data_IF_588561436439
#
_entry.id   IF_588561436439
#
_cell.length_a   1.000
_cell.length_b   1.000
_cell.length_c   1.000
_cell.angle_alpha   90.00
_cell.angle_beta   90.00
_cell.angle_gamma   90.00
#
_symmetry.space_group_name_H-M   'P 1'
#
loop_
_entity.id
_entity.type
_entity.pdbx_description
1 polymer ?
#
# COMPACT_ATOMS: atom_id res chain seq x y z
N UNK A 1 -34.60 8.63 21.47
CA UNK A 1 -34.91 8.85 20.34
C UNK A 1 -32.81 9.36 19.53
N UNK A 2 -32.19 8.53 18.94
CA UNK A 2 -30.95 8.60 18.40
C UNK A 2 -31.39 10.04 17.24
N UNK A 3 -30.38 10.63 17.12
CA UNK A 3 -30.17 11.67 16.21
C UNK A 3 -29.86 11.05 14.98
N UNK A 4 -30.79 11.18 13.88
CA UNK A 4 -30.91 10.43 12.61
C UNK A 4 -30.10 11.21 12.19
N UNK A 5 -28.55 11.30 11.71
CA UNK A 5 -27.39 11.92 10.86
C UNK A 5 -28.33 12.99 9.66
N UNK A 6 -27.67 13.99 9.73
CA UNK A 6 -28.40 15.04 8.61
C UNK A 6 -28.42 14.14 7.05
N UNK A 7 -29.58 13.98 6.72
CA UNK A 7 -29.59 13.76 4.98
C UNK A 7 -29.29 15.27 4.44
N UNK A 8 -27.77 14.26 3.57
CA UNK A 8 -27.49 14.76 2.62
C UNK A 8 -26.10 14.91 2.51
N UNK A 9 -25.20 14.12 3.16
CA UNK A 9 -23.82 13.51 3.20
C UNK A 9 -23.78 12.10 2.69
N UNK A 10 -23.40 12.24 1.13
CA UNK A 10 -23.37 10.76 0.78
C UNK A 10 -22.05 10.10 1.46
N UNK A 11 -23.16 8.80 2.37
CA UNK A 11 -21.73 8.08 2.85
C UNK A 11 -20.88 7.04 1.94
N UNK A 12 -19.59 7.29 2.50
CA UNK A 12 -18.67 6.73 1.93
C UNK A 12 -18.88 5.05 1.88
N UNK A 13 -18.84 4.41 0.88
CA UNK A 13 -19.03 3.38 0.59
C UNK A 13 -18.13 2.51 1.21
N UNK A 14 -18.46 1.24 1.60
CA UNK A 14 -17.63 0.41 2.96
C UNK A 14 -16.81 -0.41 1.74
N UNK A 15 -16.60 -0.41 0.57
CA UNK A 15 -15.60 -0.76 -0.22
C UNK A 15 -14.60 0.08 -0.13
N UNK A 16 -14.97 1.22 -0.54
CA UNK A 16 -13.27 2.27 -0.37
C UNK A 16 -12.88 2.75 1.01
N UNK A 17 -13.53 2.11 2.06
CA UNK A 17 -12.84 2.27 3.22
C UNK A 17 -12.44 1.15 3.60
N UNK A 18 -12.77 -0.53 3.90
CA UNK A 18 -12.11 -1.40 3.22
C UNK A 18 -10.85 -1.57 2.47
N UNK A 19 -10.96 -1.21 1.25
CA UNK A 19 -9.83 -1.26 0.49
C UNK A 19 -8.72 0.22 0.60
N UNK A 20 -8.69 1.28 1.62
CA UNK A 20 -7.73 1.96 2.21
C UNK A 20 -7.23 1.15 3.22
N UNK A 21 -7.98 0.61 3.79
CA UNK A 21 -7.29 -0.62 5.13
C UNK A 21 -6.70 -1.48 4.82
N UNK A 22 -7.03 -2.21 3.78
CA UNK A 22 -6.45 -2.91 3.20
C UNK A 22 -5.40 -2.33 2.53
N UNK A 23 -4.67 -1.03 1.88
CA UNK A 23 -4.03 -0.74 1.20
C UNK A 23 -2.93 0.21 2.33
N UNK A 24 -3.26 0.15 3.75
CA UNK A 24 -2.55 0.80 4.77
C UNK A 24 -1.90 -0.41 5.49
N UNK A 25 -2.75 -1.10 5.48
CA UNK A 25 -1.67 -2.54 6.12
C UNK A 25 -0.76 -2.78 5.37
N UNK A 26 -0.63 -3.06 4.49
CA UNK A 26 -0.05 -3.63 2.97
C UNK A 26 1.22 -2.53 2.93
N UNK A 27 0.68 -1.29 2.85
CA UNK A 27 2.17 -0.57 2.83
C UNK A 27 2.84 -0.64 4.21
N UNK A 28 2.27 -0.87 5.10
CA UNK A 28 2.98 -1.00 6.60
C UNK A 28 3.85 -2.30 6.54
N UNK A 29 3.34 -3.44 5.78
CA UNK A 29 4.19 -4.26 5.58
C UNK A 29 4.99 -4.45 4.46
N UNK A 30 5.09 -3.72 3.94
CA UNK A 30 5.89 -3.53 2.91
C UNK A 30 7.11 -2.84 3.27
N UNK A 31 6.96 -1.80 3.87
CA UNK A 31 7.69 -0.56 4.43
C UNK A 31 8.45 -1.50 5.76
N UNK A 32 7.81 -2.76 6.14
CA UNK A 32 8.92 -3.31 7.38
C UNK A 32 9.56 -4.47 6.79
N UNK A 33 9.09 -4.58 5.41
CA UNK A 33 10.12 -6.06 4.49
C UNK A 33 11.50 -5.21 3.90
N UNK A 34 11.37 -3.85 3.09
CA UNK A 34 12.21 -3.13 2.86
C UNK A 34 13.02 -2.50 3.57
N UNK A 35 12.40 -2.40 4.95
CA UNK A 35 13.15 -1.80 5.72
C UNK A 35 14.58 -2.97 6.38
N UNK A 36 13.71 -4.07 6.90
CA UNK A 36 15.11 -5.17 7.02
C UNK A 36 15.90 -5.73 6.21
N UNK A 37 15.26 -6.04 5.05
CA UNK A 37 15.92 -6.15 3.73
C UNK A 37 17.18 -5.35 3.34
N UNK A 38 17.31 -3.86 3.27
CA UNK A 38 17.77 -2.49 3.52
C UNK A 38 18.74 -2.55 4.80
N UNK A 39 18.56 -2.87 5.83
CA UNK A 39 19.71 -3.04 7.03
C UNK A 39 20.38 -4.43 6.77
N UNK A 40 19.71 -4.92 5.93
CA UNK A 40 20.97 -6.97 6.31
C UNK A 40 21.87 -6.07 5.55
N UNK A 41 21.40 -5.39 4.00
CA UNK A 41 22.73 -5.18 3.23
C UNK A 41 23.30 -4.10 3.37
N UNK A 42 22.95 -3.24 4.01
CA UNK A 42 23.48 -2.27 4.65
C UNK A 42 24.90 -2.28 6.08
N UNK A 43 25.43 -3.56 6.64
CA UNK A 43 26.13 -3.56 6.96
C UNK A 43 27.54 -3.25 6.55
N UNK A 44 27.72 -2.16 5.61
CA UNK A 44 28.58 -1.71 5.02
C UNK A 44 28.85 -0.02 4.70
N UNK A 45 27.76 0.52 4.71
CA UNK A 45 27.57 1.99 4.83
C UNK A 45 26.34 2.78 5.17
N UNK A 46 27.12 3.25 6.33
CA UNK A 46 25.91 4.34 6.55
C UNK A 46 25.36 5.46 5.90
N UNK A 47 25.79 5.67 4.95
CA UNK A 47 24.85 6.52 4.04
C UNK A 47 23.79 5.95 3.10
N UNK A 48 23.94 4.42 2.64
CA UNK A 48 23.61 3.58 1.98
C UNK A 48 22.21 3.28 2.94
N UNK A 49 22.06 3.50 4.17
CA UNK A 49 21.36 3.02 5.44
C UNK A 49 20.59 4.29 5.45
N UNK A 50 20.82 5.49 5.85
CA UNK A 50 20.22 6.62 5.39
C UNK A 50 19.57 6.86 4.32
N UNK A 51 20.04 6.94 2.87
CA UNK A 51 19.60 6.76 2.01
C UNK A 51 18.21 6.05 1.72
N UNK A 52 18.32 4.79 2.05
CA UNK A 52 17.58 3.59 1.66
C UNK A 52 16.32 4.16 2.55
N UNK A 53 17.06 4.26 4.00
CA UNK A 53 15.28 5.16 5.09
C UNK A 53 14.56 5.88 4.55
N UNK A 54 15.48 7.01 3.92
CA UNK A 54 15.01 8.12 3.80
C UNK A 54 14.04 8.01 2.23
N UNK A 55 14.35 7.12 1.61
CA UNK A 55 13.42 6.69 0.15
C UNK A 55 12.05 6.12 0.61
N UNK A 56 12.18 4.96 1.69
CA UNK A 56 11.10 3.78 2.46
C UNK A 56 10.22 4.74 2.85
N UNK A 57 10.59 5.95 3.64
CA UNK A 57 9.55 7.22 4.24
C UNK A 57 9.22 7.89 3.14
N UNK A 58 9.53 8.34 2.09
CA UNK A 58 9.27 9.21 1.12
C UNK A 58 8.41 8.53 0.44
N UNK A 59 8.62 7.34 0.04
CA UNK A 59 7.83 6.30 -1.03
C UNK A 59 6.27 6.42 -0.08
N UNK A 60 6.39 6.10 1.27
CA UNK A 60 5.73 5.64 2.01
C UNK A 60 4.82 6.46 2.66
N UNK A 61 5.07 8.17 2.23
CA UNK A 61 4.46 9.38 2.78
C UNK A 61 3.69 9.74 1.44
N UNK A 62 4.51 9.47 0.08
CA UNK A 62 3.53 9.55 -1.32
C UNK A 62 1.88 8.69 -1.31
N UNK A 63 2.27 7.38 -1.09
CA UNK A 63 1.34 6.35 -0.69
C UNK A 63 0.59 6.31 0.23
N UNK A 64 0.94 6.83 1.32
CA UNK A 64 0.15 7.10 2.67
C UNK A 64 -0.97 8.43 1.83
N UNK A 65 -0.81 9.74 1.17
CA UNK A 65 -0.81 10.82 1.23
C UNK A 65 -1.75 10.19 -0.30
N UNK A 66 -1.63 9.54 -1.32
CA UNK A 66 -2.92 9.30 -2.14
C UNK A 66 -3.94 8.44 -2.20
N UNK A 67 -3.89 7.09 -0.44
CA UNK A 67 -4.77 6.83 -0.08
C UNK A 67 -5.45 7.73 0.90
N UNK A 68 -5.40 8.98 1.26
CA UNK A 68 -6.11 9.78 1.90
C UNK A 68 -6.86 10.69 0.66
N UNK A 69 -5.63 10.83 -0.07
CA UNK A 69 -6.71 11.64 -1.00
C UNK A 69 -7.70 10.59 -1.84
N UNK A 70 -7.81 9.60 -2.31
CA UNK A 70 -8.90 8.24 -2.65
C UNK A 70 -9.86 8.02 -1.47
N UNK A 71 -9.91 8.09 -0.26
CA UNK A 71 -10.62 8.49 0.68
C UNK A 71 -11.28 9.58 0.89
N UNK A 72 -10.81 10.71 -0.05
CA UNK A 72 -11.69 12.22 0.10
C UNK A 72 -12.25 11.70 -1.72
N UNK A 73 -12.41 10.94 -2.19
CA UNK A 73 -13.07 11.02 -3.51
C UNK A 73 -12.31 11.26 -4.79
N UNK A 74 -10.88 11.84 -5.13
CA UNK A 74 -10.08 11.83 -5.78
C UNK A 74 -10.17 10.42 -6.80
N UNK A 75 -10.81 10.81 -8.08
CA UNK A 75 -10.54 9.63 -9.12
C UNK A 75 -9.13 9.62 -9.51
N UNK A 76 -8.54 10.30 -9.82
CA UNK A 76 -6.79 9.55 -10.32
C UNK A 76 -6.38 9.10 -9.44
N UNK A 77 -6.21 9.13 -7.81
CA UNK A 77 -5.51 7.79 -7.48
C UNK A 77 -5.91 6.88 -7.24
N UNK A 78 -7.12 6.36 -8.17
CA UNK A 78 -7.13 5.10 -8.40
C UNK A 78 -6.52 4.38 -9.55
N UNK A 79 -6.27 4.91 -10.57
CA UNK A 79 -5.23 4.75 -11.55
C UNK A 79 -3.71 4.91 -11.17
N UNK A 80 -3.33 5.86 -10.42
CA UNK A 80 -1.92 5.70 -9.75
C UNK A 80 -1.47 4.73 -8.92
N UNK A 81 -3.05 4.85 -7.51
CA UNK A 81 -2.63 2.98 -7.19
C UNK A 81 -2.81 1.71 -7.48
N UNK A 82 -3.64 1.68 -8.63
CA UNK A 82 -3.38 0.39 -9.65
C UNK A 82 -2.44 0.63 -9.92
N UNK A 83 -1.69 1.08 -10.85
CA UNK A 83 -0.48 0.99 -11.55
C UNK A 83 0.64 0.88 -10.58
N UNK A 84 0.87 1.75 -9.76
CA UNK A 84 2.01 1.40 -8.09
C UNK A 84 1.72 0.15 -7.79
N UNK A 85 0.04 -0.22 -7.53
CA UNK A 85 0.26 -1.55 -6.53
C UNK A 85 0.97 -2.61 -7.91
N UNK A 86 0.36 -2.79 -8.77
CA UNK A 86 0.96 -3.61 -10.00
C UNK A 86 2.28 -3.84 -10.02
N UNK A 87 2.56 -2.91 -10.20
CA UNK A 87 4.38 -3.06 -10.38
C UNK A 87 4.98 -2.88 -9.36
N UNK A 88 4.40 -2.77 -7.68
CA UNK A 88 5.01 -3.21 -6.36
C UNK A 88 4.74 -4.54 -6.30
N UNK A 89 3.62 -5.56 -6.94
CA UNK A 89 3.38 -6.47 -6.89
C UNK A 89 4.29 -7.90 -8.13
N UNK A 90 4.35 -7.14 -9.06
CA UNK A 90 5.60 -7.90 -9.95
C UNK A 90 7.03 -7.37 -9.67
N UNK A 91 7.48 -6.39 -8.73
CA UNK A 91 8.90 -6.30 -8.36
C UNK A 91 8.38 -7.55 -7.11
N UNK A 92 8.34 -7.17 -5.95
CA UNK A 92 8.19 -8.50 -5.24
C UNK A 92 8.19 -9.99 -5.72
N UNK A 93 7.55 -10.10 -6.73
CA UNK A 93 7.41 -11.47 -6.85
C UNK A 93 8.77 -11.80 -7.73
N UNK A 94 9.35 -10.75 -8.54
CA UNK A 94 10.57 -10.89 -9.16
C UNK A 94 12.10 -10.99 -8.43
N UNK A 95 11.71 -10.21 -7.14
CA UNK A 95 12.78 -9.60 -6.53
C UNK A 95 12.58 -11.22 -4.79
N UNK A 96 11.46 -11.83 -5.05
CA UNK A 96 11.20 -12.96 -3.80
C UNK A 96 11.83 -14.44 -4.79
N UNK A 97 12.36 -14.20 -6.16
CA UNK A 97 12.75 -15.14 -6.79
C UNK A 97 14.34 -14.97 -7.34
N UNK A 98 14.44 -13.73 -7.53
CA UNK A 98 15.88 -13.29 -8.11
C UNK A 98 17.09 -12.80 -6.84
N UNK A 99 16.76 -11.90 -5.48
CA UNK A 99 17.78 -11.77 -4.67
C UNK A 99 17.97 -12.48 -3.85
N UNK A 100 19.13 -13.24 -3.45
CA UNK A 100 19.52 -13.41 -2.21
C UNK A 100 19.39 -13.33 -1.36
N UNK A 101 19.36 -13.64 -0.04
CA UNK A 101 18.38 -12.79 1.33
C UNK A 101 19.35 -13.91 2.29
N UNK A 102 19.73 -13.08 3.51
CA UNK A 102 19.89 -14.23 4.72
C UNK A 102 18.74 -14.42 5.80
N UNK A 103 18.40 -15.78 6.11
CA UNK A 103 17.18 -16.49 6.47
C UNK A 103 16.56 -15.70 7.10
N UNK A 104 16.99 -14.42 7.80
CA UNK A 104 15.88 -13.39 8.63
C UNK A 104 15.14 -12.29 7.59
N UNK A 105 16.18 -11.78 6.70
CA UNK A 105 15.56 -10.92 6.03
C UNK A 105 14.69 -12.07 4.72
N UNK A 106 14.87 -13.13 4.43
CA UNK A 106 14.43 -13.97 3.32
C UNK A 106 12.68 -14.36 4.09
N UNK A 107 12.86 -14.84 5.07
CA UNK A 107 11.53 -14.60 5.65
C UNK A 107 10.71 -13.37 5.74
N UNK A 108 11.20 -12.44 6.33
CA UNK A 108 10.07 -11.34 6.77
C UNK A 108 10.21 -10.71 5.52
N UNK A 109 10.90 -10.81 4.08
CA UNK A 109 10.33 -10.51 3.16
C UNK A 109 9.64 -10.81 2.38
N UNK A 110 9.19 -11.97 2.27
CA UNK A 110 8.75 -13.00 1.55
C UNK A 110 7.20 -12.95 2.67
N UNK A 111 7.27 -12.89 3.82
CA UNK A 111 5.83 -12.58 4.54
C UNK A 111 5.28 -11.68 4.21
N UNK A 112 6.29 -10.60 4.75
CA UNK A 112 5.40 -8.94 4.28
C UNK A 112 5.13 -8.71 2.49
N UNK A 113 6.12 -9.08 2.05
CA UNK A 113 5.65 -8.73 -0.20
C UNK A 113 4.81 -9.69 -0.03
N UNK A 114 4.15 -10.93 0.55
CA UNK A 114 3.22 -11.89 -0.44
C UNK A 114 2.15 -11.40 0.45
N UNK A 115 1.70 -11.51 1.42
CA UNK A 115 0.81 -10.80 2.39
C UNK A 115 0.31 -9.16 2.25
N UNK A 116 1.38 -8.62 2.01
CA UNK A 116 0.95 -7.04 1.49
C UNK A 116 0.49 -7.14 0.29
N UNK A 117 1.48 -8.02 -1.20
CA UNK A 117 0.62 -8.27 -2.47
C UNK A 117 -0.59 -8.52 -2.45
N UNK A 118 -1.37 -9.17 -1.72
CA UNK A 118 -2.43 -9.99 -1.57
C UNK A 118 -3.69 -8.69 -1.50
N UNK A 119 -3.01 -7.94 -0.52
CA UNK A 119 -3.98 -7.10 0.30
C UNK A 119 -4.13 -5.63 -0.59
N UNK A 120 -2.94 -5.54 -1.43
CA UNK A 120 -2.92 -4.74 -2.91
C UNK A 120 -4.09 -4.91 -3.42
N UNK A 121 -3.99 -6.16 -4.28
CA UNK A 121 -5.02 -6.44 -5.45
C UNK A 121 -6.29 -6.93 -4.78
N UNK A 122 -6.20 -6.99 -3.42
CA UNK A 122 -7.55 -6.75 -2.85
C UNK A 122 -8.30 -5.40 -2.54
N UNK A 123 -7.49 -5.07 -2.41
CA UNK A 123 -7.61 -3.45 -2.09
C UNK A 123 -8.00 -2.43 -3.68
N UNK A 124 -7.20 -2.89 -4.60
CA UNK A 124 -7.35 -2.72 -6.24
C UNK A 124 -8.76 -3.13 -6.53
N UNK A 125 -8.94 -4.66 -6.21
CA UNK A 125 -10.15 -5.08 -6.73
C UNK A 125 -11.29 -4.10 -5.87
N UNK A 126 -11.54 -4.08 -4.76
CA UNK A 126 -12.81 -3.42 -3.90
C UNK A 126 -13.27 -1.80 -4.40
N UNK A 127 -11.32 -1.26 -4.55
CA UNK A 127 -12.17 0.20 -5.73
C UNK A 127 -12.61 0.32 -7.31
N UNK A 128 -12.94 -0.84 -7.62
CA UNK A 128 -13.40 -1.00 -8.97
C UNK A 128 -14.52 -1.45 -8.90
N UNK A 129 -15.27 -1.70 -7.90
CA UNK A 129 -16.76 -2.34 -7.93
C UNK A 129 -17.53 -0.91 -8.18
N UNK A 130 -18.65 -1.40 -8.32
CA UNK A 130 -20.20 -0.65 -8.66
C UNK A 130 -20.19 0.51 -7.79
N UNK A 131 -20.34 0.46 -6.48
CA UNK A 131 -20.37 1.46 -5.65
C UNK A 131 -19.14 2.46 -5.20
N UNK A 132 -17.92 1.62 -5.20
CA UNK A 132 -16.82 2.64 -5.38
C UNK A 132 -16.56 3.25 -6.86
N UNK A 133 -17.19 2.68 -7.42
CA UNK A 133 -17.07 3.69 -8.35
C UNK A 133 -18.31 4.86 -8.65
N UNK A 134 -19.02 4.70 -8.19
CA UNK A 134 -20.29 5.63 -8.02
C UNK A 134 -19.69 6.53 -7.29
N UNK A 135 -18.88 6.51 -6.43
CA UNK A 135 -18.30 7.32 -5.25
C UNK A 135 -17.08 8.40 -6.67
N UNK A 136 -16.26 7.65 -7.02
CA UNK A 136 -15.06 8.21 -7.76
C UNK A 136 -15.61 8.87 -8.83
N UNK A 137 -16.57 8.83 -9.35
CA UNK A 137 -17.27 9.41 -10.56
C UNK A 137 -18.63 10.63 -10.38
N UNK A 138 -18.97 10.91 -9.11
CA UNK A 138 -19.97 11.89 -8.41
C UNK A 138 -18.69 13.49 -8.74
#
# INVERSE_FOLDING_TARGET
MTPQPPAGVPSRPADVDTGFWLWLVALTLLLIGYIVDGLAVARISSVVVALTLLFAVTMGAMVLTFLLLMRSGYRWTRTVLTGGGVATVIYTTVSLFSVPREPLAAVTFAVTGIVGSVLIVGGIYLLHRPDAHGFFVR
#
